data_IF_990294519390
#
_entry.id   IF_990294519390
#
_cell.length_a   1.000
_cell.length_b   1.000
_cell.length_c   1.000
_cell.angle_alpha   90.00
_cell.angle_beta   90.00
_cell.angle_gamma   90.00
#
_symmetry.space_group_name_H-M   'P 1'
#
loop_
_entity.id
_entity.type
_entity.pdbx_description
1 polymer ?
#
# COMPACT_ATOMS: atom_id res chain seq x y z
N UNK A 1 -10.65 -16.29 -6.20
CA UNK A 1 -9.39 -16.20 -5.75
C UNK A 1 -8.48 -18.06 -4.46
N UNK A 2 -9.94 -17.95 -3.60
CA UNK A 2 -9.97 -19.32 -3.33
C UNK A 2 -9.86 -20.70 -3.98
N UNK A 3 -11.00 -20.24 -4.72
CA UNK A 3 -11.11 -21.48 -5.43
C UNK A 3 -9.89 -21.58 -6.46
N UNK A 4 -9.04 -21.09 -7.01
CA UNK A 4 -7.96 -20.88 -7.99
C UNK A 4 -6.76 -21.56 -7.47
N UNK A 5 -6.65 -21.29 -5.93
CA UNK A 5 -5.58 -21.85 -5.11
C UNK A 5 -6.04 -22.20 -3.90
N UNK A 6 -6.39 -23.61 -3.83
CA UNK A 6 -6.55 -24.33 -2.80
C UNK A 6 -5.21 -24.34 -1.46
N UNK A 7 -4.14 -23.79 -2.30
CA UNK A 7 -3.07 -24.13 -1.40
C UNK A 7 -2.75 -22.73 -0.78
N UNK A 8 -3.36 -22.05 -0.95
CA UNK A 8 -3.44 -20.75 -0.02
C UNK A 8 -3.95 -21.09 1.68
N UNK A 9 -4.98 -21.86 1.62
CA UNK A 9 -5.97 -22.38 2.52
C UNK A 9 -4.49 -23.31 3.54
N UNK A 10 -3.23 -23.46 3.10
CA UNK A 10 -2.09 -24.05 3.85
C UNK A 10 -1.28 -23.35 4.53
N UNK A 11 -1.55 -22.16 3.67
CA UNK A 11 -0.37 -21.08 4.66
C UNK A 11 -0.37 -21.21 5.84
N UNK A 12 0.77 -20.72 6.32
CA UNK A 12 1.08 -20.38 7.96
C UNK A 12 0.66 -18.51 8.12
N UNK A 13 1.34 -18.05 7.33
CA UNK A 13 1.21 -16.59 7.30
C UNK A 13 1.14 -15.87 5.77
N UNK A 14 0.06 -14.79 5.95
CA UNK A 14 0.13 -14.01 4.85
C UNK A 14 1.03 -12.72 5.31
N UNK A 15 1.88 -11.99 4.28
CA UNK A 15 2.52 -11.02 4.09
C UNK A 15 2.23 -10.22 3.17
N UNK A 16 2.20 -9.03 3.03
CA UNK A 16 2.50 -8.17 2.08
C UNK A 16 3.62 -7.89 1.57
N UNK A 17 4.40 -7.40 0.32
CA UNK A 17 5.86 -7.60 0.34
C UNK A 17 6.80 -6.73 1.07
N UNK A 18 6.13 -5.59 1.84
CA UNK A 18 6.70 -5.12 2.23
C UNK A 18 7.26 -5.80 3.53
N UNK A 19 5.65 -6.34 4.28
CA UNK A 19 6.19 -6.88 5.58
C UNK A 19 6.96 -8.46 5.48
N UNK A 20 6.79 -8.56 4.25
CA UNK A 20 7.80 -9.93 4.19
C UNK A 20 9.07 -9.67 4.52
N UNK A 21 9.48 -8.44 3.71
CA UNK A 21 10.78 -8.22 3.80
C UNK A 21 11.31 -7.78 5.19
N UNK A 22 10.61 -7.35 5.61
CA UNK A 22 10.79 -6.85 7.10
C UNK A 22 10.91 -8.58 7.99
N UNK A 23 9.83 -9.46 8.11
CA UNK A 23 10.25 -10.99 8.56
C UNK A 23 11.91 -11.44 8.30
N UNK A 24 11.85 -11.33 6.89
CA UNK A 24 13.15 -11.99 6.58
C UNK A 24 14.28 -11.59 7.38
N UNK A 25 14.27 -9.86 7.75
CA UNK A 25 15.39 -9.31 7.60
C UNK A 25 15.44 -9.75 9.47
N UNK A 26 13.97 -9.93 10.46
CA UNK A 26 14.22 -9.42 11.59
C UNK A 26 13.38 -10.74 12.61
N UNK A 27 12.58 -11.80 11.44
CA UNK A 27 11.43 -12.83 11.87
C UNK A 27 10.70 -12.29 12.83
N UNK A 28 10.22 -11.28 12.85
CA UNK A 28 8.81 -10.80 13.22
C UNK A 28 7.57 -10.72 11.91
N UNK A 29 6.61 -11.90 11.83
CA UNK A 29 5.64 -12.04 11.29
C UNK A 29 4.52 -10.79 11.59
N UNK A 30 4.41 -9.84 11.31
CA UNK A 30 3.86 -8.26 11.72
C UNK A 30 3.05 -8.07 10.35
N UNK A 31 1.99 -7.29 10.16
CA UNK A 31 1.75 -6.67 9.27
C UNK A 31 1.66 -5.08 8.97
N UNK A 32 1.99 -4.34 8.73
CA UNK A 32 2.28 -2.65 9.03
C UNK A 32 0.90 -1.63 8.36
N UNK A 33 0.03 -1.55 8.90
CA UNK A 33 -1.05 -0.86 9.35
C UNK A 33 -1.47 0.15 7.56
N UNK A 34 -0.40 0.75 7.06
CA UNK A 34 -0.59 1.65 5.81
C UNK A 34 -0.81 0.34 4.58
N UNK A 35 0.21 -0.66 4.73
CA UNK A 35 -0.01 -1.53 3.27
C UNK A 35 -1.41 -2.57 3.71
N UNK A 36 -1.40 -3.02 5.26
CA UNK A 36 -2.71 -3.88 5.63
C UNK A 36 -4.23 -2.78 5.14
N UNK A 37 -4.20 -1.84 5.41
CA UNK A 37 -5.52 -0.56 4.91
C UNK A 37 -5.81 -1.16 3.41
N UNK A 38 -4.50 -1.29 2.81
CA UNK A 38 -5.47 -1.15 1.06
C UNK A 38 -5.49 -2.38 0.76
N UNK A 39 -5.60 -4.22 1.81
CA UNK A 39 -6.62 -4.98 1.42
C UNK A 39 -7.66 -5.25 1.81
N UNK A 40 -8.44 -4.10 2.31
CA UNK A 40 -9.43 -3.66 2.94
C UNK A 40 -10.39 -5.03 3.54
N UNK A 41 -9.30 -5.21 4.31
CA UNK A 41 -9.34 -6.50 5.26
C UNK A 41 -9.65 -6.04 6.99
N UNK A 42 -8.85 -4.64 7.41
CA UNK A 42 -9.33 -3.75 8.31
C UNK A 42 -10.86 -3.42 8.64
N UNK A 43 -10.69 -3.08 9.82
CA UNK A 43 -12.09 -2.83 10.47
C UNK A 43 -11.92 -1.17 10.37
N UNK A 44 -12.92 -0.48 10.16
CA UNK A 44 -13.18 0.60 9.26
C UNK A 44 -12.47 1.53 10.13
N UNK A 45 -11.77 1.66 11.38
CA UNK A 45 -10.96 2.81 12.19
C UNK A 45 -9.53 2.35 11.88
N UNK A 46 -9.33 1.45 11.07
CA UNK A 46 -7.97 0.45 10.58
C UNK A 46 -7.16 0.26 11.71
N UNK A 47 -7.98 -0.37 13.25
CA UNK A 47 -7.19 -0.50 14.45
C UNK A 47 -6.62 -2.10 14.52
N UNK A 48 -7.39 -2.73 13.96
CA UNK A 48 -7.39 -4.26 14.03
C UNK A 48 -8.10 -4.89 12.79
N UNK A 49 -7.65 -6.50 13.12
CA UNK A 49 -8.58 -6.77 11.64
C UNK A 49 -10.18 -7.53 11.56
N UNK A 50 -10.86 -7.23 10.55
CA UNK A 50 -12.13 -7.55 10.53
C UNK A 50 -12.74 -8.88 10.23
N UNK A 51 -12.31 -9.27 11.61
CA UNK A 51 -13.16 -10.63 11.85
C UNK A 51 -14.18 -11.71 11.10
N UNK A 52 -15.01 -10.13 11.10
CA UNK A 52 -16.78 -10.51 10.46
C UNK A 52 -16.13 -10.59 8.93
N UNK A 53 -15.79 -9.86 8.58
CA UNK A 53 -15.46 -9.89 7.13
C UNK A 53 -14.49 -11.70 6.43
N UNK A 54 -13.61 -11.99 7.33
CA UNK A 54 -13.04 -12.73 7.54
C UNK A 54 -13.60 -14.17 7.38
N UNK A 55 -14.59 -14.45 8.60
CA UNK A 55 -15.32 -15.48 8.24
C UNK A 55 -16.72 -15.09 7.19
N UNK A 56 -17.04 -14.45 7.20
CA UNK A 56 -17.71 -14.53 5.94
C UNK A 56 -16.85 -14.79 4.23
N UNK A 57 -15.92 -14.49 4.03
CA UNK A 57 -15.13 -14.57 2.77
C UNK A 57 -14.64 -15.88 3.32
N UNK A 58 -14.33 -16.84 4.58
CA UNK A 58 -13.96 -18.55 4.85
C UNK A 58 -12.28 -18.18 4.77
N UNK A 59 -12.12 -17.14 4.96
CA UNK A 59 -10.01 -16.79 5.51
C UNK A 59 -10.07 -17.20 6.63
N UNK A 60 -9.14 -17.57 6.92
CA UNK A 60 -8.34 -18.53 8.03
C UNK A 60 -7.68 -17.16 9.03
N UNK A 61 -8.25 -16.80 10.18
CA UNK A 61 -7.74 -15.92 11.06
C UNK A 61 -6.11 -15.78 11.08
N UNK A 62 -5.86 -17.22 11.51
CA UNK A 62 -4.51 -17.40 11.62
C UNK A 62 -3.40 -17.06 10.90
N UNK A 63 -3.85 -16.56 9.42
CA UNK A 63 -2.78 -16.47 8.37
C UNK A 63 -2.46 -14.79 8.65
N UNK A 64 -3.26 -14.14 9.54
CA UNK A 64 -3.00 -12.88 9.70
C UNK A 64 -2.18 -12.30 10.99
N UNK A 65 -1.15 -11.93 11.01
CA UNK A 65 -0.37 -11.58 12.12
C UNK A 65 -0.72 -10.14 13.11
N UNK A 66 0.12 -10.19 14.17
CA UNK A 66 -0.48 -8.43 14.56
C UNK A 66 0.22 -7.50 13.80
N UNK A 67 -0.48 -6.30 13.34
CA UNK A 67 -0.60 -4.91 13.08
C UNK A 67 0.73 -4.25 14.19
N UNK A 68 1.67 -3.84 13.14
CA UNK A 68 2.71 -2.91 13.56
C UNK A 68 2.30 -1.56 12.75
N UNK A 69 2.74 -0.59 13.57
CA UNK A 69 3.04 0.81 13.49
C UNK A 69 4.06 1.13 12.71
N UNK A 70 4.13 2.02 11.71
CA UNK A 70 5.14 2.69 11.07
C UNK A 70 5.90 3.74 12.02
N UNK A 71 7.13 3.93 11.96
CA UNK A 71 8.22 4.41 12.43
C UNK A 71 8.63 4.08 13.87
N UNK A 72 7.76 2.66 14.30
CA UNK A 72 7.81 2.27 15.49
C UNK A 72 9.20 0.77 14.89
N UNK A 73 9.86 0.59 16.11
CA UNK A 73 10.90 -0.83 16.00
C UNK A 73 10.11 -1.81 15.59
N UNK A 74 9.84 -2.87 14.92
CA UNK A 74 9.80 -4.45 14.67
C UNK A 74 10.84 -5.35 14.55
N UNK A 75 11.40 -5.39 15.57
CA UNK A 75 12.39 -6.51 15.94
C UNK A 75 13.80 -5.67 15.54
N UNK A 76 14.97 -6.88 15.60
CA UNK A 76 16.56 -6.60 15.01
C UNK A 76 16.36 -7.20 14.18
N UNK A 77 18.07 -7.08 13.12
CA UNK A 77 18.62 -7.55 12.68
C UNK A 77 19.01 -9.07 12.93
N UNK A 78 18.15 -10.15 12.64
CA UNK A 78 18.68 -11.31 12.77
C UNK A 78 20.42 -11.78 12.21
N UNK A 79 21.10 -12.81 13.28
CA UNK A 79 22.06 -13.26 12.95
C UNK A 79 21.71 -13.81 11.58
N UNK A 80 21.63 -14.80 10.91
CA UNK A 80 21.14 -14.91 9.83
C UNK A 80 21.25 -14.60 8.84
N UNK A 81 20.59 -13.04 9.14
CA UNK A 81 20.44 -12.07 8.04
C UNK A 81 22.01 -11.33 8.21
N UNK A 82 22.33 -10.90 9.03
CA UNK A 82 23.66 -10.57 9.06
C UNK A 82 24.55 -11.19 8.40
N UNK A 83 24.57 -12.18 8.17
CA UNK A 83 25.35 -13.12 7.16
C UNK A 83 27.19 -12.46 7.83
N UNK A 84 27.52 -12.24 8.64
CA UNK A 84 29.02 -11.79 8.89
C UNK A 84 29.10 -10.21 8.28
N UNK A 85 28.22 -9.47 7.93
CA UNK A 85 28.07 -7.92 7.66
C UNK A 85 28.03 -7.28 9.27
N UNK A 86 28.55 -7.61 10.64
CA UNK A 86 28.17 -7.24 11.49
C UNK A 86 27.62 -5.79 11.96
N UNK A 87 25.98 -6.59 11.70
CA UNK A 87 25.03 -5.53 11.48
C UNK A 87 23.93 -6.18 12.45
N UNK A 88 24.19 -7.49 13.14
CA UNK A 88 23.27 -8.19 13.88
C UNK A 88 22.61 -7.42 14.87
N UNK A 89 21.53 -7.78 15.32
CA UNK A 89 20.94 -7.24 16.77
C UNK A 89 20.80 -5.07 16.29
N UNK A 90 20.95 -4.90 15.24
CA UNK A 90 20.79 -3.57 14.68
C UNK A 90 19.21 -3.56 14.38
N UNK A 91 18.27 -2.49 15.39
CA UNK A 91 17.08 -2.32 15.77
C UNK A 91 16.10 -2.21 14.13
N UNK A 92 15.25 -2.58 14.02
CA UNK A 92 14.70 -1.95 12.20
C UNK A 92 13.37 -1.52 12.72
N UNK A 93 13.09 -0.62 12.00
CA UNK A 93 12.20 0.67 12.33
C UNK A 93 11.26 0.15 11.10
N UNK A 94 10.21 -0.13 11.20
CA UNK A 94 8.97 -0.23 10.39
C UNK A 94 9.00 0.98 9.29
N UNK A 95 8.69 0.98 8.48
CA UNK A 95 8.50 2.74 7.19
C UNK A 95 6.56 2.27 6.95
N UNK A 96 6.13 3.18 6.45
CA UNK A 96 4.78 3.25 5.67
C UNK A 96 5.20 1.92 4.45
N UNK A 97 4.58 1.19 4.69
CA UNK A 97 5.00 0.03 4.07
C UNK A 97 3.82 0.26 2.42
N UNK A 98 2.76 0.91 2.55
CA UNK A 98 1.83 1.45 1.30
C UNK A 98 3.53 2.42 0.36
N UNK A 99 3.85 2.29 -0.36
CA UNK A 99 3.99 3.12 -0.99
C UNK A 99 3.98 4.95 -1.06
N UNK A 100 3.02 5.07 -1.74
CA UNK A 100 1.98 6.07 -1.52
C UNK A 100 1.78 6.76 0.28
N UNK A 101 1.57 6.34 0.98
CA UNK A 101 1.93 6.56 2.64
C UNK A 101 2.93 7.26 2.61
N UNK A 102 4.37 6.52 2.46
CA UNK A 102 5.81 6.76 2.60
C UNK A 102 5.47 8.25 1.66
N UNK A 103 5.36 8.05 0.52
CA UNK A 103 5.42 9.22 -0.84
C UNK A 103 4.75 10.60 -0.10
N UNK A 104 3.80 10.69 0.66
CA UNK A 104 2.74 11.70 1.41
C UNK A 104 3.51 12.06 2.56
N UNK A 105 4.15 11.17 3.50
CA UNK A 105 5.13 11.57 4.73
C UNK A 105 6.10 12.63 4.36
N UNK A 106 6.52 12.17 3.03
CA UNK A 106 8.06 13.15 2.62
C UNK A 106 7.22 14.28 1.78
N UNK A 107 6.10 14.66 1.44
CA UNK A 107 5.20 15.80 0.79
C UNK A 107 5.79 16.95 1.38
N UNK A 108 5.92 17.79 1.43
CA UNK A 108 6.17 19.32 2.56
C UNK A 108 5.49 19.95 2.36
N UNK A 109 4.86 20.14 3.60
CA UNK A 109 3.77 20.91 4.28
C UNK A 109 2.44 20.31 4.04
N UNK A 110 2.40 19.23 3.51
CA UNK A 110 0.93 18.14 3.04
C UNK A 110 0.34 18.48 4.43
N UNK A 111 -0.74 18.71 4.85
CA UNK A 111 -1.86 19.09 5.79
C UNK A 111 -3.42 19.18 5.54
N UNK A 112 -4.33 19.17 5.95
CA UNK A 112 -5.59 18.78 6.44
C UNK A 112 -6.34 19.84 5.26
N UNK A 113 -5.76 20.85 4.74
CA UNK A 113 -6.23 22.05 3.90
C UNK A 113 -5.61 21.98 2.69
N UNK A 114 -5.08 20.84 2.25
CA UNK A 114 -4.37 20.64 0.90
C UNK A 114 -4.64 19.19 0.49
N UNK A 115 -5.00 19.12 -1.28
CA UNK A 115 -4.88 17.64 -1.64
C UNK A 115 -3.84 17.12 -2.11
N UNK A 116 -3.71 16.58 -2.55
CA UNK A 116 -2.50 15.65 -3.12
C UNK A 116 -2.96 15.05 -4.45
N UNK A 117 -2.18 14.63 -5.25
CA UNK A 117 -2.29 13.95 -6.31
C UNK A 117 -0.73 13.16 -6.58
N UNK A 118 -1.00 11.73 -6.34
CA UNK A 118 -0.01 10.50 -6.50
C UNK A 118 0.00 10.22 -8.32
N UNK A 119 0.76 10.57 -9.17
CA UNK A 119 0.86 10.27 -10.65
C UNK A 119 1.89 9.26 -11.06
N UNK A 120 1.26 8.28 -11.48
CA UNK A 120 1.56 6.93 -11.64
C UNK A 120 1.13 6.16 -12.82
N UNK A 121 1.36 5.23 -13.16
CA UNK A 121 0.30 3.97 -14.07
C UNK A 121 -1.25 4.42 -13.47
N UNK A 122 -1.65 4.53 -12.36
CA UNK A 122 -2.77 5.07 -11.69
C UNK A 122 -2.45 6.85 -11.03
N UNK A 123 -3.08 7.40 -11.35
CA UNK A 123 -3.33 8.61 -10.33
C UNK A 123 -4.43 8.23 -8.77
N UNK A 124 -3.65 8.79 -7.95
CA UNK A 124 -4.22 8.76 -6.92
C UNK A 124 -4.49 10.53 -6.38
N UNK A 125 -5.91 11.07 -6.64
CA UNK A 125 -6.44 11.76 -5.85
C UNK A 125 -6.75 11.51 -4.80
N UNK A 126 -6.50 12.66 -3.27
CA UNK A 126 -7.10 12.44 -2.04
C UNK A 126 -6.45 14.05 -1.27
N UNK A 127 -6.86 13.42 0.09
CA UNK A 127 -6.66 14.63 0.87
C UNK A 127 -6.63 13.75 2.59
N UNK A 128 -5.75 14.69 3.39
CA UNK A 128 -5.38 13.58 4.69
C UNK A 128 -6.69 14.47 5.50
N UNK A 129 -7.10 13.31 5.87
CA UNK A 129 -8.22 13.40 7.30
C UNK A 129 -7.82 12.70 8.54
N UNK A 130 -8.76 13.36 9.56
CA UNK A 130 -8.63 12.63 11.12
C UNK A 130 -9.20 11.76 11.18
N UNK A 131 -10.01 11.17 10.37
CA UNK A 131 -11.14 10.10 10.54
C UNK A 131 -11.83 9.18 9.14
N UNK A 132 -11.43 8.12 9.42
CA UNK A 132 -12.65 7.76 8.31
C UNK A 132 -13.69 8.38 7.18
N UNK A 133 -13.70 8.72 6.26
CA UNK A 133 -14.81 9.33 5.97
C UNK A 133 -16.03 8.55 5.46
N UNK A 134 -17.03 8.33 6.25
CA UNK A 134 -17.98 6.51 5.62
C UNK A 134 -19.49 7.09 5.65
N UNK A 135 -19.61 7.73 4.21
CA UNK A 135 -20.90 7.83 3.55
C UNK A 135 -21.57 7.74 2.72
N UNK A 136 -23.28 7.80 2.46
CA UNK A 136 -23.34 7.47 1.23
C UNK A 136 -22.53 7.66 -0.02
N UNK A 137 -22.28 9.37 0.05
CA UNK A 137 -21.75 9.83 -1.24
C UNK A 137 -20.20 9.73 -1.14
N UNK A 138 -19.65 9.35 -0.51
CA UNK A 138 -18.15 8.58 -0.18
C UNK A 138 -18.18 7.14 -0.97
N UNK A 139 -18.89 6.58 -0.80
CA UNK A 139 -19.09 5.40 -1.25
C UNK A 139 -19.64 4.91 -2.85
N UNK A 140 -20.83 6.42 -3.45
CA UNK A 140 -21.33 6.63 -4.48
C UNK A 140 -20.30 6.87 -5.25
N UNK A 141 -19.66 7.50 -4.77
CA UNK A 141 -17.96 8.12 -5.79
C UNK A 141 -17.08 7.76 -5.94
N UNK A 142 -17.02 6.03 -5.07
CA UNK A 142 -16.07 5.46 -4.90
C UNK A 142 -14.74 5.60 -3.97
N UNK A 143 -14.83 6.58 -3.67
CA UNK A 143 -13.67 6.92 -2.15
C UNK A 143 -13.27 6.06 -1.10
N UNK A 144 -12.21 6.20 -1.18
CA UNK A 144 -11.67 4.86 -0.13
C UNK A 144 -10.92 5.23 0.89
N UNK A 145 -10.69 4.85 1.83
CA UNK A 145 -9.91 5.18 3.11
C UNK A 145 -8.66 4.79 3.41
N UNK A 146 -7.91 5.19 3.35
CA UNK A 146 -6.13 4.76 3.42
C UNK A 146 -5.84 4.96 4.87
N UNK A 147 -4.75 3.61 5.88
CA UNK A 147 -4.84 4.24 7.00
C UNK A 147 -3.21 5.15 7.10
N UNK A 148 -2.84 6.09 6.95
CA UNK A 148 -2.09 6.61 7.36
C UNK A 148 -0.96 6.84 8.28
N UNK A 149 0.04 7.33 8.43
CA UNK A 149 0.84 7.58 9.05
C UNK A 149 0.48 8.22 10.44
N UNK A 150 0.85 8.31 12.07
CA UNK A 150 0.43 9.11 12.86
C UNK A 150 -1.12 9.21 13.24
N UNK A 151 -1.97 7.81 12.80
CA UNK A 151 -3.30 7.62 13.24
C UNK A 151 -4.00 8.49 11.91
N UNK A 152 -3.63 9.39 11.06
CA UNK A 152 -3.92 9.98 10.05
C UNK A 152 -4.77 8.56 9.22
N UNK A 153 -5.60 9.40 8.05
CA UNK A 153 -6.11 9.08 6.92
C UNK A 153 -5.75 9.83 5.61
N UNK A 154 -5.93 8.72 4.70
CA UNK A 154 -6.25 9.75 3.30
C UNK A 154 -7.25 9.11 2.85
N UNK A 155 -8.39 10.40 2.74
CA UNK A 155 -9.78 10.21 1.63
C UNK A 155 -9.41 9.85 -0.06
N UNK A 156 -8.92 9.36 -0.75
CA UNK A 156 -8.52 8.90 -2.17
C UNK A 156 -9.50 8.30 -2.75
N UNK A 157 -9.21 8.76 -4.43
CA UNK A 157 -9.62 7.77 -5.62
C UNK A 157 -8.93 7.90 -6.42
N UNK A 158 -9.01 6.79 -6.90
CA UNK A 158 -8.02 5.99 -7.92
C UNK A 158 -8.81 6.45 -9.61
N UNK A 159 -7.87 7.15 -10.50
CA UNK A 159 -8.02 7.17 -12.06
C UNK A 159 -7.26 6.75 -12.69
N UNK A 160 -7.62 6.25 -13.72
CA UNK A 160 -6.53 5.73 -15.25
C UNK A 160 -5.30 6.87 -15.25
N UNK A 161 -3.80 7.07 -14.90
CA UNK A 161 -3.33 7.27 -15.01
C UNK A 161 -2.50 7.20 -16.36
N UNK A 162 -0.90 7.03 -15.93
CA UNK A 162 0.12 7.55 -17.03
C UNK A 162 -0.77 6.21 -18.33
N UNK A 163 -0.93 4.76 -17.73
CA UNK A 163 -1.64 3.77 -18.13
C UNK A 163 -2.24 4.10 -19.94
N UNK A 164 -2.76 5.46 -19.63
CA UNK A 164 -4.13 5.76 -21.16
C UNK A 164 -2.44 5.92 -21.71
N UNK A 165 -1.69 7.12 -21.26
CA UNK A 165 -0.36 6.82 -22.15
C UNK A 165 0.00 5.94 -22.67
N UNK A 166 0.45 4.40 -21.80
CA UNK A 166 0.93 3.85 -22.40
C UNK A 166 0.15 3.02 -23.28
N UNK A 167 -1.09 2.99 -23.04
CA UNK A 167 -1.96 1.79 -24.57
C UNK A 167 -1.93 3.12 -25.57
N UNK A 168 -1.86 4.32 -25.72
CA UNK A 168 -1.54 4.98 -27.30
C UNK A 168 -0.19 4.86 -27.15
N UNK A 169 0.56 4.79 -26.91
CA UNK A 169 1.92 4.46 -27.20
C UNK A 169 2.18 3.16 -27.72
N UNK A 170 1.14 2.25 -27.40
CA UNK A 170 1.63 1.10 -27.66
C UNK A 170 0.92 0.86 -29.60
N UNK A 171 -0.22 1.94 -29.88
CA UNK A 171 -1.09 1.95 -30.89
C UNK A 171 -0.33 3.27 -31.32
N UNK A 172 0.33 3.90 -31.62
CA UNK A 172 0.91 4.88 -32.15
C UNK A 172 2.15 4.29 -32.54
N UNK A 173 2.85 3.49 -31.49
CA UNK A 173 3.71 2.25 -32.56
C UNK A 173 4.09 1.64 -33.49
N UNK A 174 2.73 0.69 -34.06
CA UNK A 174 2.26 0.37 -34.57
C UNK A 174 2.45 1.39 -36.06
N UNK A 175 2.45 2.58 -36.02
CA UNK A 175 2.01 3.78 -37.32
C UNK A 175 3.68 4.35 -37.09
N UNK A 176 4.32 4.43 -35.89
CA UNK A 176 5.66 5.47 -36.13
C UNK A 176 6.65 4.51 -35.36
N UNK A 177 7.25 3.61 -35.42
CA UNK A 177 7.75 2.84 -34.40
C UNK A 177 8.94 3.22 -33.86
N UNK A 178 9.45 3.92 -34.03
CA UNK A 178 10.13 5.02 -33.07
C UNK A 178 9.62 6.07 -32.48
N UNK A 179 8.57 6.53 -32.48
CA UNK A 179 8.02 7.24 -31.10
C UNK A 179 8.79 6.62 -29.87
N UNK A 180 8.72 7.92 -29.29
CA UNK A 180 9.42 8.26 -27.73
C UNK A 180 8.61 8.93 -26.99
N UNK A 181 8.70 9.20 -25.62
CA UNK A 181 7.83 10.85 -24.96
C UNK A 181 8.38 11.47 -25.19
N UNK A 182 9.40 12.00 -25.54
CA UNK A 182 10.31 12.91 -25.73
C UNK A 182 8.99 13.84 -26.93
N UNK A 183 9.64 13.10 -27.97
CA UNK A 183 8.40 13.35 -29.33
C UNK A 183 6.56 13.86 -29.25
N UNK A 184 6.01 12.49 -28.29
CA UNK A 184 4.57 13.19 -27.91
C UNK A 184 4.79 14.34 -26.74
N UNK A 185 5.28 14.81 -26.39
CA UNK A 185 5.60 15.37 -25.20
C UNK A 185 5.62 16.81 -26.25
N UNK A 186 7.02 16.59 -26.99
CA UNK A 186 6.88 18.11 -27.88
C UNK A 186 5.60 18.34 -29.17
N UNK A 187 4.87 17.61 -29.51
CA UNK A 187 3.60 17.36 -30.05
C UNK A 187 2.72 17.79 -28.79
N UNK A 188 2.89 18.01 -28.07
CA UNK A 188 1.55 18.20 -26.67
C UNK A 188 1.57 19.64 -26.72
N UNK A 189 2.66 20.44 -26.78
CA UNK A 189 3.14 21.77 -26.79
C UNK A 189 2.60 22.66 -27.62
#
# INVERSE_FOLDING_TARGET
VLDCSPNIMRGERFLPLSSLLEYLITGQASVERTIASVLYLLEQDGRQWNYEVFRKLGIPEKLFGPLSEPGRPNGSITRSFAAGAGIAGVPVISVAGHDTESALMAAPGLDKTKVFVSLGTSFIFGARVKAPVVNRESFHDRFKNMRGVGGTYSLCKDFPGFWILERCMEQWRKQVPRLDYEAVCAAAE
#
